data_IF_033844447535
#
_entry.id   IF_033844447535
#
_cell.length_a   1.000
_cell.length_b   1.000
_cell.length_c   1.000
_cell.angle_alpha   90.00
_cell.angle_beta   90.00
_cell.angle_gamma   90.00
#
_symmetry.space_group_name_H-M   'P 1'
#
loop_
_entity.id
_entity.type
_entity.pdbx_description
1 polymer ?
#
# COMPACT_ATOMS: atom_id res chain seq x y z
N UNK A 1 6.24 -10.93 4.36
CA UNK A 1 5.88 -9.74 3.64
C UNK A 1 4.94 -8.87 4.83
N UNK A 2 3.90 -9.18 5.77
CA UNK A 2 3.78 -8.35 6.50
C UNK A 2 4.13 -7.29 7.39
N UNK A 3 5.58 -7.97 7.79
CA UNK A 3 6.50 -7.25 8.93
C UNK A 3 6.83 -5.77 8.09
N UNK A 4 6.61 -5.83 6.84
CA UNK A 4 7.22 -4.23 6.09
C UNK A 4 6.34 -3.49 5.52
N UNK A 5 5.17 -3.87 5.25
CA UNK A 5 4.05 -3.35 4.93
C UNK A 5 3.13 -2.97 5.72
N UNK A 6 2.77 -3.27 6.99
CA UNK A 6 1.83 -2.50 7.85
C UNK A 6 2.89 -2.34 9.14
N UNK A 7 3.24 -0.45 9.30
CA UNK A 7 3.63 -0.01 10.95
C UNK A 7 2.93 -0.49 11.74
N UNK A 8 1.86 -0.19 11.92
CA UNK A 8 1.51 -1.07 13.15
C UNK A 8 1.33 -2.93 13.84
N UNK A 9 2.24 -3.68 12.53
CA UNK A 9 2.46 -4.66 13.10
C UNK A 9 3.67 -4.93 13.98
N UNK A 10 2.79 -5.83 15.04
CA UNK A 10 4.02 -6.00 16.28
C UNK A 10 4.59 -4.87 16.98
N UNK A 11 3.10 -3.85 17.55
CA UNK A 11 3.29 -2.52 18.17
C UNK A 11 1.79 -3.12 19.16
N UNK A 12 2.07 -3.23 20.42
CA UNK A 12 0.72 -3.39 21.31
C UNK A 12 -0.24 -2.59 21.20
N UNK A 13 -1.65 -2.69 21.02
CA UNK A 13 -2.32 -1.60 20.96
C UNK A 13 -2.76 -1.38 22.25
N UNK A 14 -2.27 -2.36 23.81
CA UNK A 14 -2.49 -1.79 24.96
C UNK A 14 -1.42 -0.57 25.42
N UNK A 15 0.00 -1.17 25.04
CA UNK A 15 1.16 -0.41 25.78
C UNK A 15 1.97 0.34 24.84
N UNK A 16 1.34 0.33 23.63
CA UNK A 16 2.48 0.77 22.64
C UNK A 16 3.73 0.04 22.50
N UNK A 17 4.14 -1.26 22.93
CA UNK A 17 5.12 -1.56 23.24
C UNK A 17 5.52 -2.17 21.74
N UNK A 18 6.87 -2.25 21.14
CA UNK A 18 7.27 -2.63 19.57
C UNK A 18 8.19 -4.02 19.64
N UNK A 19 7.74 -5.31 19.51
CA UNK A 19 8.21 -6.63 19.22
C UNK A 19 9.65 -5.66 18.62
N UNK A 20 10.66 -6.87 19.53
CA UNK A 20 11.97 -6.62 18.52
C UNK A 20 12.57 -7.43 17.17
N UNK A 21 11.61 -7.79 16.74
CA UNK A 21 11.64 -7.83 15.19
C UNK A 21 10.59 -6.93 14.37
N UNK A 22 9.77 -6.43 15.06
CA UNK A 22 9.46 -4.93 14.31
C UNK A 22 10.58 -3.65 14.33
N UNK A 23 11.27 -3.69 15.41
CA UNK A 23 12.13 -2.63 15.59
C UNK A 23 13.04 -2.92 14.42
N UNK A 24 13.42 -4.05 14.57
CA UNK A 24 14.59 -4.72 13.23
C UNK A 24 13.95 -4.45 11.95
N UNK A 25 12.73 -4.63 11.71
CA UNK A 25 12.61 -4.41 10.27
C UNK A 25 11.92 -2.95 9.96
N UNK A 26 11.63 -1.83 11.16
CA UNK A 26 11.79 -0.56 10.44
C UNK A 26 13.28 0.20 10.94
N UNK A 27 14.29 -0.31 11.02
CA UNK A 27 16.07 0.05 11.10
C UNK A 27 16.61 -0.29 9.95
N UNK A 28 15.81 -2.10 9.12
CA UNK A 28 16.44 -2.57 7.91
C UNK A 28 15.29 -1.02 6.74
N UNK A 29 14.11 -0.69 6.67
CA UNK A 29 13.70 -0.10 6.13
C UNK A 29 14.29 1.13 6.35
N UNK A 30 14.40 1.92 7.58
CA UNK A 30 15.03 3.20 7.40
C UNK A 30 16.33 3.13 6.78
N UNK A 31 17.12 1.94 6.96
CA UNK A 31 18.66 1.90 5.77
C UNK A 31 18.50 2.06 4.54
N UNK A 32 17.09 1.82 3.81
CA UNK A 32 17.28 1.61 2.54
C UNK A 32 16.17 3.10 1.68
N UNK A 33 16.44 3.50 1.06
CA UNK A 33 15.49 4.49 0.26
C UNK A 33 14.41 3.57 -0.56
N UNK A 34 15.05 2.36 -1.07
CA UNK A 34 14.60 1.67 -2.18
C UNK A 34 13.02 1.22 -1.14
N UNK A 35 13.52 0.74 -0.03
CA UNK A 35 12.21 -0.14 0.74
C UNK A 35 11.14 1.44 1.34
N UNK A 36 12.29 1.94 1.70
CA UNK A 36 10.84 3.49 1.87
C UNK A 36 10.09 3.42 0.88
N UNK A 37 10.53 3.79 -0.46
CA UNK A 37 9.65 4.39 -1.31
C UNK A 37 8.54 3.46 -1.57
N UNK A 38 9.23 1.65 -1.08
CA UNK A 38 8.17 0.97 -1.64
C UNK A 38 7.20 0.35 -0.77
N UNK A 39 7.40 1.18 0.82
CA UNK A 39 6.33 1.19 1.89
C UNK A 39 5.39 1.97 1.63
N UNK A 40 5.81 3.40 1.14
CA UNK A 40 5.27 4.75 1.09
C UNK A 40 4.12 4.26 -0.02
N UNK A 41 4.59 3.60 -1.39
CA UNK A 41 3.29 3.06 -2.86
C UNK A 41 2.37 2.32 -2.27
N UNK A 42 2.68 1.36 -0.85
CA UNK A 42 2.02 0.42 -0.51
C UNK A 42 1.10 1.02 0.69
N UNK A 43 1.81 1.72 1.40
CA UNK A 43 0.24 2.58 2.37
C UNK A 43 -0.13 3.61 1.59
N UNK A 44 0.08 4.50 0.79
CA UNK A 44 -0.55 5.57 0.22
C UNK A 44 -1.81 4.89 -0.99
N UNK A 45 -1.26 3.79 -1.58
CA UNK A 45 -2.50 2.69 -2.11
C UNK A 45 -3.35 2.36 -1.17
N UNK A 46 -3.46 1.68 0.19
CA UNK A 46 -3.68 1.35 0.88
C UNK A 46 -5.09 2.32 1.59
N UNK A 47 -4.13 3.38 1.49
CA UNK A 47 -5.21 4.63 2.33
C UNK A 47 -6.62 4.98 1.13
N UNK A 48 -6.18 5.13 -0.31
CA UNK A 48 -7.13 5.22 -1.42
C UNK A 48 -8.15 4.02 -1.68
N UNK A 49 -7.42 2.95 -1.17
CA UNK A 49 -9.12 1.94 -0.84
C UNK A 49 -10.16 2.39 0.43
N UNK A 50 -9.28 2.65 0.96
CA UNK A 50 -10.33 3.35 2.13
C UNK A 50 -11.25 4.37 2.03
N UNK A 51 -10.70 5.27 1.05
CA UNK A 51 -11.04 6.83 1.14
C UNK A 51 -11.90 6.71 0.58
N UNK A 52 -13.03 5.81 -0.32
CA UNK A 52 -13.96 6.16 -1.08
C UNK A 52 -13.90 7.22 -2.36
N UNK A 53 -12.69 7.68 -2.22
CA UNK A 53 -12.83 8.92 -3.59
C UNK A 53 -11.44 8.24 -4.51
N UNK A 54 -12.27 7.82 -5.59
CA UNK A 54 -11.26 6.79 -6.56
C UNK A 54 -10.69 8.16 -7.41
N UNK A 55 -10.72 9.35 -7.57
CA UNK A 55 -9.86 10.45 -8.28
C UNK A 55 -8.35 10.30 -7.56
N UNK A 56 -8.23 9.77 -6.20
CA UNK A 56 -7.35 9.48 -5.41
C UNK A 56 -6.14 8.52 -6.29
N UNK A 57 -6.81 7.61 -6.41
CA UNK A 57 -6.36 6.33 -7.52
C UNK A 57 -6.02 6.89 -8.60
N UNK A 58 -6.30 7.90 -9.46
CA UNK A 58 -5.27 8.17 -10.51
C UNK A 58 -4.03 9.50 -10.46
N UNK A 59 -4.61 10.06 -8.83
CA UNK A 59 -3.34 10.80 -8.64
C UNK A 59 -2.39 10.32 -8.47
N UNK A 60 -2.72 8.59 -7.64
CA UNK A 60 -1.75 7.99 -7.51
C UNK A 60 -1.24 7.07 -8.49
N UNK A 61 -1.16 6.85 -9.40
CA UNK A 61 -1.34 6.16 -10.60
C UNK A 61 -0.39 7.36 -11.31
N UNK A 62 -0.69 8.42 -11.67
CA UNK A 62 0.26 9.12 -12.06
C UNK A 62 1.77 9.94 -11.39
N UNK A 63 1.43 9.33 -10.08
CA UNK A 63 2.83 9.57 -8.82
C UNK A 63 3.75 8.41 -9.31
N UNK A 64 3.13 7.51 -9.27
CA UNK A 64 3.94 6.39 -9.70
C UNK A 64 4.57 5.88 -10.85
N UNK A 65 3.54 6.14 -12.05
CA UNK A 65 3.96 5.80 -13.28
C UNK A 65 5.60 5.69 -14.01
N UNK A 66 6.33 6.62 -13.22
CA UNK A 66 7.85 6.72 -13.98
C UNK A 66 8.85 5.73 -12.93
N UNK A 67 8.44 5.29 -12.23
CA UNK A 67 8.72 4.76 -10.54
C UNK A 67 9.97 3.68 -11.49
N UNK A 68 11.21 3.67 -10.97
CA UNK A 68 12.04 2.72 -11.12
C UNK A 68 12.10 1.22 -10.76
N UNK A 69 11.16 1.68 -9.78
CA UNK A 69 11.01 -0.10 -8.87
C UNK A 69 10.03 -1.15 -9.92
N UNK A 70 10.82 -2.32 -10.43
CA UNK A 70 9.95 -3.12 -10.97
C UNK A 70 8.77 -3.03 -10.65
N UNK A 71 8.99 -3.43 -9.13
CA UNK A 71 7.66 -4.39 -8.53
C UNK A 71 6.03 -3.76 -8.72
N UNK A 72 6.45 -2.44 -8.67
CA UNK A 72 5.64 -1.15 -8.34
C UNK A 72 4.92 -1.08 -9.70
N UNK A 73 5.89 -0.70 -10.83
CA UNK A 73 5.82 -0.92 -12.73
C UNK A 73 4.53 -1.84 -12.93
N UNK A 74 4.84 -3.37 -12.44
CA UNK A 74 3.95 -4.34 -12.70
C UNK A 74 2.88 -4.11 -11.96
N UNK A 75 2.90 -3.94 -10.82
CA UNK A 75 1.68 -3.49 -10.09
C UNK A 75 0.75 -2.68 -10.48
N UNK A 76 0.83 -1.39 -10.70
CA UNK A 76 0.39 -0.49 -11.24
C UNK A 76 0.11 -0.84 -12.90
N UNK A 77 0.39 -1.88 -13.56
CA UNK A 77 0.12 -2.59 -15.02
C UNK A 77 -1.48 -3.14 -14.69
N UNK A 78 -1.09 -4.05 -13.45
CA UNK A 78 -2.14 -4.96 -13.04
C UNK A 78 -3.74 -3.91 -12.93
N UNK A 79 -3.48 -2.90 -12.01
CA UNK A 79 -4.17 -1.92 -11.76
C UNK A 79 -4.84 -1.71 -13.02
N UNK A 80 -4.54 -1.23 -14.32
CA UNK A 80 -4.42 -0.34 -15.28
C UNK A 80 -5.38 -1.17 -16.23
N UNK A 81 -5.10 -2.95 -16.13
CA UNK A 81 -5.69 -3.07 -16.49
C UNK A 81 -6.99 -3.86 -16.17
N UNK A 82 -7.41 -3.53 -14.58
CA UNK A 82 -8.20 -3.63 -14.22
C UNK A 82 -9.14 -2.50 -13.68
N UNK A 83 -9.12 -1.31 -14.19
CA UNK A 83 -9.19 0.03 -13.55
C UNK A 83 -10.23 0.16 -13.47
N UNK A 84 -11.33 -0.35 -14.39
CA UNK A 84 -12.20 0.44 -13.70
C UNK A 84 -13.46 -0.48 -12.25
N UNK A 85 -12.94 -1.50 -12.26
CA UNK A 85 -13.27 -2.30 -11.10
C UNK A 85 -12.41 -2.14 -10.09
N UNK A 86 -10.74 -1.52 -10.28
CA UNK A 86 -10.18 -1.10 -9.12
C UNK A 86 -11.42 0.16 -8.47
N UNK A 87 -11.75 1.57 -9.82
CA UNK A 87 -12.46 2.55 -8.84
C UNK A 87 -13.36 2.39 -8.23
N UNK A 88 -14.63 0.90 -9.11
CA UNK A 88 -15.60 0.70 -8.46
C UNK A 88 -15.35 0.17 -6.55
N UNK A 89 -14.37 -0.68 -6.38
CA UNK A 89 -13.99 -1.18 -5.42
C UNK A 89 -14.07 -0.21 -4.38
N UNK A 90 -13.28 0.88 -4.77
CA UNK A 90 -13.40 2.47 -3.85
C UNK A 90 -14.47 3.10 -3.88
N UNK A 91 -15.23 2.99 -4.56
CA UNK A 91 -16.33 3.76 -4.65
C UNK A 91 -17.36 3.52 -4.15
N UNK A 92 -17.59 1.80 -4.14
CA UNK A 92 -18.52 1.52 -3.72
C UNK A 92 -18.55 0.34 -2.38
N UNK A 93 -19.30 0.69 -1.76
CA UNK A 93 -19.38 -0.63 -0.17
C UNK A 93 -19.70 -1.82 -0.69
N UNK A 94 -19.90 -2.33 -1.85
CA UNK A 94 -20.63 -3.56 -2.04
C UNK A 94 -19.75 -3.98 -3.10
N UNK A 95 -19.68 -4.94 -3.15
CA UNK A 95 -18.88 -6.20 -3.90
C UNK A 95 -19.70 -7.56 -5.11
N UNK A 96 -19.46 -7.55 -5.92
CA UNK A 96 -20.37 -8.14 -6.77
C UNK A 96 -19.52 -9.64 -7.03
N UNK A 97 -18.31 -9.52 -6.11
CA UNK A 97 -17.37 -10.82 -6.54
C UNK A 97 -18.19 -11.86 -5.74
N UNK A 98 -18.06 -12.93 -6.00
CA UNK A 98 -18.77 -14.24 -5.54
C UNK A 98 -17.90 -14.38 -4.23
N UNK A 99 -18.65 -14.57 -3.27
CA UNK A 99 -17.62 -14.72 -1.91
C UNK A 99 -18.01 -16.39 -1.62
#
# INVERSE_FOLDING_TARGET
>A
AIHVTNSEWGVSKETGECSKSHILAEEIINSSILLKNMREAYNTFREILNSKDELRLDQWLEKYKSTKIMRIRSFINGINHDLEAVKNAIKYPWSNGVV
#
